data_IF_389411099733
#
_entry.id   IF_389411099733
#
_cell.length_a   1.000
_cell.length_b   1.000
_cell.length_c   1.000
_cell.angle_alpha   90.00
_cell.angle_beta   90.00
_cell.angle_gamma   90.00
#
_symmetry.space_group_name_H-M   'P 1'
#
loop_
_entity.id
_entity.type
_entity.pdbx_description
1 polymer ?
#
# COMPACT_ATOMS: atom_id res chain seq x y z
N UNK A 1 18.33 -10.28 -7.10
CA UNK A 1 19.55 -8.92 -6.55
C UNK A 1 19.72 -8.75 -7.40
N UNK A 2 19.83 -8.02 -8.49
CA UNK A 2 20.54 -7.40 -9.80
C UNK A 2 21.03 -5.78 -9.41
N UNK A 3 20.48 -5.34 -8.76
CA UNK A 3 21.58 -3.96 -8.78
C UNK A 3 22.43 -3.56 -7.30
N UNK A 4 22.30 -5.15 -6.63
CA UNK A 4 23.68 -4.97 -5.39
C UNK A 4 25.07 -5.63 -6.25
N UNK A 5 24.64 -6.35 -6.68
CA UNK A 5 25.73 -7.49 -7.39
C UNK A 5 26.44 -6.36 -8.43
N UNK A 6 25.65 -5.38 -9.62
CA UNK A 6 26.18 -4.63 -10.32
C UNK A 6 26.71 -3.37 -9.75
N UNK A 7 26.01 -3.12 -8.63
CA UNK A 7 26.44 -1.63 -7.78
C UNK A 7 26.73 -1.68 -6.39
N UNK A 8 27.34 -2.49 -5.84
CA UNK A 8 27.41 -2.91 -4.45
C UNK A 8 27.89 -1.61 -3.67
N UNK A 9 28.85 -0.57 -4.31
CA UNK A 9 29.23 0.54 -3.60
C UNK A 9 28.07 1.92 -3.42
N UNK A 10 27.13 1.37 -4.40
CA UNK A 10 25.32 2.56 -4.14
C UNK A 10 24.73 1.95 -3.35
N UNK A 11 24.33 0.12 -3.42
CA UNK A 11 23.57 -0.30 -2.83
C UNK A 11 23.12 -0.30 -1.21
N UNK A 12 24.56 -0.18 -0.52
CA UNK A 12 24.56 -0.36 0.53
C UNK A 12 24.17 1.43 1.44
N UNK A 13 24.57 2.49 0.47
CA UNK A 13 24.74 3.64 0.94
C UNK A 13 22.49 4.11 1.05
N UNK A 14 22.30 3.09 0.23
CA UNK A 14 20.56 3.84 -0.47
C UNK A 14 19.86 2.61 0.54
N UNK A 15 19.98 1.36 0.99
CA UNK A 15 19.84 0.54 2.35
C UNK A 15 19.86 1.35 3.57
N UNK A 16 20.95 2.23 3.97
CA UNK A 16 21.69 2.87 4.95
C UNK A 16 20.60 3.95 4.91
N UNK A 17 19.91 4.99 3.81
CA UNK A 17 19.34 6.16 3.75
C UNK A 17 17.56 5.47 3.82
N UNK A 18 17.13 4.20 3.55
CA UNK A 18 15.74 4.06 3.35
C UNK A 18 15.74 3.31 4.71
N UNK A 19 16.54 2.96 5.71
CA UNK A 19 16.67 2.52 6.99
C UNK A 19 16.74 3.49 7.97
N UNK A 20 17.12 5.00 7.73
CA UNK A 20 17.18 6.02 8.38
C UNK A 20 15.72 7.04 8.43
N UNK A 21 15.04 6.20 7.58
CA UNK A 21 13.52 6.95 7.56
C UNK A 21 12.83 6.92 9.00
N UNK A 22 12.39 7.91 9.31
CA UNK A 22 11.23 7.22 10.76
C UNK A 22 10.19 7.99 10.29
N UNK A 23 8.88 7.85 11.59
CA UNK A 23 7.75 8.08 11.37
C UNK A 23 7.65 9.78 11.73
N UNK A 24 8.71 10.10 11.92
CA UNK A 24 8.89 11.79 12.10
C UNK A 24 9.85 12.77 11.36
N UNK A 25 10.48 11.68 10.08
CA UNK A 25 10.75 12.12 9.10
C UNK A 25 9.54 12.69 8.20
N UNK A 26 9.99 13.85 7.55
CA UNK A 26 8.72 14.77 6.67
C UNK A 26 8.72 13.78 5.69
N UNK A 27 7.18 14.00 5.62
CA UNK A 27 6.52 12.86 4.53
C UNK A 27 7.04 13.17 3.08
N UNK A 28 7.36 14.53 2.61
CA UNK A 28 7.98 14.56 0.93
C UNK A 28 9.25 14.45 0.75
N UNK A 29 10.25 14.09 1.98
CA UNK A 29 10.88 14.02 2.32
C UNK A 29 11.52 12.76 2.27
N UNK A 30 10.87 11.78 3.18
CA UNK A 30 11.08 10.29 3.22
C UNK A 30 10.44 9.76 1.50
N UNK A 31 9.80 10.41 0.95
CA UNK A 31 8.93 10.14 -0.89
C UNK A 31 10.62 10.26 -1.19
N UNK A 32 10.88 11.42 -1.36
CA UNK A 32 11.90 11.08 -2.21
C UNK A 32 13.06 10.60 -1.92
N UNK A 33 13.20 10.06 -0.55
CA UNK A 33 14.38 8.32 -0.56
C UNK A 33 13.28 7.26 -0.90
N UNK A 34 12.39 7.31 -0.79
CA UNK A 34 11.93 5.89 -1.33
C UNK A 34 11.82 5.88 -2.43
N UNK A 35 12.22 7.07 -3.34
CA UNK A 35 11.89 7.00 -5.08
C UNK A 35 13.23 6.45 -5.22
N UNK A 36 13.90 6.63 -4.38
CA UNK A 36 15.78 6.16 -5.08
C UNK A 36 15.70 4.83 -4.80
N UNK A 37 15.14 4.52 -3.25
CA UNK A 37 15.07 2.98 -2.97
C UNK A 37 14.19 2.08 -3.78
N UNK A 38 13.11 2.61 -3.75
CA UNK A 38 12.32 1.82 -5.34
C UNK A 38 12.91 1.37 -6.40
N UNK A 39 13.52 2.20 -7.08
CA UNK A 39 14.67 2.62 -8.33
C UNK A 39 15.80 1.17 -8.09
N UNK A 40 15.96 1.21 -6.73
CA UNK A 40 16.98 0.58 -6.65
C UNK A 40 16.84 -1.10 -6.29
N UNK A 41 15.42 -1.44 -6.33
CA UNK A 41 14.53 -2.63 -5.90
C UNK A 41 14.60 -2.70 -4.29
N UNK A 42 14.57 -1.70 -3.12
CA UNK A 42 14.73 -2.12 -1.93
C UNK A 42 13.57 -1.22 -1.92
N UNK A 43 12.38 -2.93 -1.04
CA UNK A 43 10.95 -2.80 -0.65
C UNK A 43 10.79 -1.54 0.08
N UNK A 44 10.02 -0.60 -0.22
CA UNK A 44 9.48 0.50 0.73
C UNK A 44 8.15 0.54 1.10
N UNK A 45 7.66 1.11 1.93
CA UNK A 45 6.41 0.83 2.83
C UNK A 45 5.32 1.52 1.97
N UNK A 46 5.65 3.03 1.26
CA UNK A 46 5.03 3.68 0.51
C UNK A 46 5.46 3.39 -0.81
N UNK A 47 4.84 3.21 -1.78
CA UNK A 47 5.19 3.43 -3.13
C UNK A 47 4.96 4.70 -3.51
N UNK A 48 6.43 5.50 -3.43
CA UNK A 48 5.92 6.66 -4.22
C UNK A 48 5.31 7.02 -5.71
N UNK A 49 5.94 5.77 -6.85
CA UNK A 49 5.21 6.14 -8.17
C UNK A 49 3.72 5.51 -7.89
N UNK A 50 3.28 5.00 -7.20
CA UNK A 50 1.71 5.28 -6.95
C UNK A 50 1.43 5.81 -6.71
N UNK A 51 1.69 6.41 -5.46
CA UNK A 51 1.52 7.83 -4.87
C UNK A 51 1.19 8.82 -5.97
N UNK A 52 2.13 9.08 -7.17
CA UNK A 52 2.24 10.24 -8.19
C UNK A 52 1.13 9.82 -9.00
N UNK A 53 1.02 8.65 -9.46
CA UNK A 53 -0.29 8.30 -10.14
C UNK A 53 -1.50 8.74 -9.58
N UNK A 54 -1.87 7.92 -8.00
CA UNK A 54 -3.31 8.40 -7.62
C UNK A 54 -2.92 9.72 -7.26
N UNK A 55 -2.29 10.80 -6.95
CA UNK A 55 -2.15 12.31 -6.91
C UNK A 55 -2.75 12.98 -7.98
N UNK A 56 -2.44 12.30 -9.11
CA UNK A 56 -2.62 13.09 -10.50
C UNK A 56 -4.05 12.44 -10.88
N UNK A 57 -4.74 11.74 -10.60
CA UNK A 57 -6.10 10.92 -10.84
C UNK A 57 -7.07 11.80 -9.79
N UNK A 58 -6.93 12.69 -9.81
CA UNK A 58 -7.98 13.84 -9.11
C UNK A 58 -9.46 14.04 -9.55
N UNK A 59 -10.29 13.57 -9.25
CA UNK A 59 -11.71 14.24 -10.03
C UNK A 59 -11.76 15.08 -9.80
N UNK A 60 -11.94 16.01 -11.16
CA UNK A 60 -13.13 17.05 -11.76
C UNK A 60 -13.65 17.47 -10.47
N UNK A 61 -13.86 18.86 -10.04
CA UNK A 61 -14.69 19.40 -9.09
C UNK A 61 -14.75 18.79 -7.54
N UNK A 62 -13.99 17.74 -7.24
CA UNK A 62 -13.86 17.37 -6.01
C UNK A 62 -13.39 17.78 -5.01
N UNK A 63 -14.16 18.52 -3.95
CA UNK A 63 -13.01 18.65 -3.08
C UNK A 63 -11.73 17.55 -2.03
N UNK A 64 -10.81 18.02 -1.69
CA UNK A 64 -9.91 16.97 -1.03
C UNK A 64 -10.32 16.66 0.47
N UNK A 65 -11.50 16.71 0.87
CA UNK A 65 -12.20 16.28 1.84
C UNK A 65 -13.09 15.24 1.28
N UNK A 66 -13.73 15.37 -0.28
CA UNK A 66 -14.57 14.56 -0.13
C UNK A 66 -13.91 13.12 -1.37
N UNK A 67 -12.56 12.92 -1.97
CA UNK A 67 -11.29 12.62 -2.12
C UNK A 67 -10.83 11.47 -0.86
N UNK A 68 -10.76 12.56 0.23
CA UNK A 68 -10.67 11.08 1.61
C UNK A 68 -11.73 10.47 2.36
N UNK A 69 -13.44 11.12 2.19
CA UNK A 69 -14.09 10.23 1.96
C UNK A 69 -14.26 8.88 1.67
N UNK A 70 -14.05 9.17 0.10
CA UNK A 70 -14.26 8.40 -1.07
C UNK A 70 -12.93 6.98 -0.58
N UNK A 71 -11.82 7.54 -0.10
CA UNK A 71 -10.65 6.89 0.31
C UNK A 71 -10.97 6.00 1.65
N UNK A 72 -11.97 6.19 2.36
CA UNK A 72 -12.08 5.86 3.84
C UNK A 72 -13.59 4.90 3.15
N UNK A 73 -14.25 5.38 2.24
CA UNK A 73 -15.18 4.34 2.40
C UNK A 73 -15.14 2.85 1.32
N UNK A 74 -13.55 3.44 0.42
CA UNK A 74 -13.22 2.09 -0.26
C UNK A 74 -12.55 1.04 0.64
N UNK A 75 -12.15 1.49 1.96
CA UNK A 75 -11.57 0.49 2.45
C UNK A 75 -12.83 -0.12 3.57
N UNK A 76 -13.95 0.24 3.94
CA UNK A 76 -15.02 -0.21 4.52
C UNK A 76 -15.74 -1.04 3.60
N UNK A 77 -15.84 -0.48 2.09
CA UNK A 77 -16.30 -1.35 1.28
C UNK A 77 -15.85 -2.80 0.86
N UNK A 78 -14.45 -2.79 0.56
CA UNK A 78 -13.39 -4.20 0.43
C UNK A 78 -13.91 -4.72 1.80
N UNK A 79 -13.94 -4.22 3.16
CA UNK A 79 -13.90 -4.84 4.36
C UNK A 79 -14.86 -5.56 4.24
N UNK A 80 -16.14 -5.33 4.14
CA UNK A 80 -17.72 -6.29 4.25
C UNK A 80 -17.45 -7.08 3.11
N UNK A 81 -16.93 -6.61 1.75
CA UNK A 81 -17.31 -7.00 0.62
C UNK A 81 -16.34 -8.74 0.49
N UNK A 82 -15.40 -8.45 1.95
CA UNK A 82 -14.47 -9.79 1.91
C UNK A 82 -15.29 -11.52 2.19
N UNK A 83 -15.97 -11.36 2.98
CA UNK A 83 -16.85 -12.14 3.12
C UNK A 83 -17.54 -13.11 1.98
N UNK A 84 -17.90 -12.44 1.05
CA UNK A 84 -18.48 -13.18 -0.34
C UNK A 84 -17.50 -13.89 -1.08
N UNK A 85 -16.10 -13.50 -0.67
CA UNK A 85 -14.88 -14.72 -1.01
C UNK A 85 -15.16 -16.39 -0.92
N UNK A 86 -15.60 -16.47 0.38
CA UNK A 86 -15.88 -17.78 1.04
C UNK A 86 -16.96 -18.30 0.28
N UNK A 87 -17.55 -17.67 -0.49
CA UNK A 87 -18.76 -18.11 -1.36
C UNK A 87 -18.48 -18.37 -2.61
N UNK A 88 -17.38 -17.77 -3.74
CA UNK A 88 -16.30 -18.22 -4.46
C UNK A 88 -16.12 -19.75 -4.52
N UNK A 89 -15.91 -20.94 -5.27
CA UNK A 89 -15.57 -21.95 -5.34
C UNK A 89 -13.92 -22.07 -5.65
N UNK A 90 -13.34 -20.77 -6.31
CA UNK A 90 -12.21 -20.97 -6.97
C UNK A 90 -11.40 -20.55 -5.12
N UNK A 91 -11.96 -19.57 -4.48
CA UNK A 91 -11.12 -19.23 -3.40
C UNK A 91 -10.68 -20.59 -2.32
N UNK A 92 -10.42 -21.24 -2.98
CA UNK A 92 -9.25 -22.73 -1.87
C UNK A 92 -7.93 -22.43 -2.35
N UNK A 93 -7.34 -22.43 -1.12
CA UNK A 93 -6.03 -22.16 -0.82
C UNK A 93 -5.38 -23.17 -1.26
N UNK A 94 -4.85 -23.45 -2.20
CA UNK A 94 -3.74 -24.54 -2.35
C UNK A 94 -2.16 -24.39 -2.26
N UNK A 95 -1.69 -25.68 -1.32
CA UNK A 95 -0.35 -25.68 -0.81
C UNK A 95 0.33 -25.49 -1.44
N UNK A 96 0.75 -26.32 -2.94
CA UNK A 96 1.55 -26.03 -3.92
C UNK A 96 1.50 -24.70 -4.16
N UNK A 97 1.26 -23.73 -4.67
CA UNK A 97 1.14 -22.71 -5.14
C UNK A 97 1.51 -21.54 -4.29
N UNK A 98 1.35 -21.87 -2.32
CA UNK A 98 1.32 -20.84 -1.60
C UNK A 98 0.14 -20.09 -1.95
N UNK A 99 -0.54 -19.91 -2.00
CA UNK A 99 -1.95 -18.85 -2.79
C UNK A 99 -3.46 -19.63 -3.13
N UNK A 100 -4.14 -18.98 -3.71
CA UNK A 100 -5.43 -19.31 -3.87
C UNK A 100 -5.62 -18.85 -5.60
N UNK A 101 -6.52 -20.10 -5.79
CA UNK A 101 -6.75 -19.76 -7.65
C UNK A 101 -6.88 -18.87 -8.59
N UNK A 102 -8.16 -18.19 -7.23
CA UNK A 102 -8.73 -16.49 -7.70
C UNK A 102 -7.62 -15.76 -7.61
N UNK A 103 -6.53 -15.49 -7.48
CA UNK A 103 -5.42 -14.81 -6.62
C UNK A 103 -6.17 -13.96 -5.27
N UNK A 104 -6.69 -13.59 -4.50
CA UNK A 104 -7.03 -13.45 -3.41
C UNK A 104 -6.60 -12.79 -2.60
N UNK A 105 -5.41 -14.01 -2.21
CA UNK A 105 -4.02 -13.36 -1.77
C UNK A 105 -3.18 -12.12 -1.88
N UNK A 106 -3.81 -12.05 -3.22
CA UNK A 106 -2.69 -10.53 -3.53
C UNK A 106 -3.83 -9.67 -3.24
N UNK A 107 -4.83 -9.54 -2.71
CA UNK A 107 -6.08 -8.17 -1.82
C UNK A 107 -5.20 -7.80 -0.76
N UNK A 108 -4.44 -8.63 0.09
CA UNK A 108 -3.57 -8.54 0.95
C UNK A 108 -2.33 -6.87 0.79
N UNK A 109 -2.02 -7.31 0.08
CA UNK A 109 -1.12 -6.47 -1.24
C UNK A 109 -1.23 -5.20 -1.45
N UNK A 110 -2.86 -4.95 -2.41
CA UNK A 110 -3.73 -4.35 -2.58
C UNK A 110 -4.03 -3.53 -1.59
N UNK A 111 -4.81 -3.92 -0.67
CA UNK A 111 -5.14 -2.71 0.29
C UNK A 111 -3.98 -2.59 0.88
N UNK A 112 -2.85 -3.02 1.39
CA UNK A 112 -1.59 -2.01 1.93
C UNK A 112 -1.14 -1.02 1.20
N UNK A 113 -0.74 -1.46 0.13
CA UNK A 113 -0.36 -0.07 -1.00
C UNK A 113 -1.21 0.80 -1.36
N UNK A 114 -2.58 0.52 -1.52
CA UNK A 114 -3.71 1.58 -2.17
C UNK A 114 -3.66 2.26 -1.09
N UNK A 115 -3.93 1.84 -0.12
CA UNK A 115 -4.31 2.30 1.28
C UNK A 115 -3.38 3.77 1.95
N UNK A 116 -1.84 2.79 2.16
CA UNK A 116 -0.32 3.70 2.07
C UNK A 116 -0.86 4.98 1.05
N UNK A 117 -0.67 4.71 0.12
CA UNK A 117 -0.90 5.61 -1.08
C UNK A 117 -1.82 6.79 -0.97
N UNK A 118 -2.97 6.15 -0.56
CA UNK A 118 -3.94 7.19 -0.44
C UNK A 118 -4.02 8.38 0.25
N UNK A 119 -3.88 7.20 1.64
CA UNK A 119 -3.27 8.53 2.96
C UNK A 119 -2.18 9.22 3.16
N UNK A 120 -0.94 8.87 2.45
CA UNK A 120 0.18 9.68 2.30
C UNK A 120 -0.64 10.97 1.75
N UNK A 121 -1.62 10.61 0.06
CA UNK A 121 -2.13 11.90 -0.46
C UNK A 121 -2.45 12.86 0.03
N UNK A 122 -3.53 12.36 1.20
CA UNK A 122 -4.69 12.77 2.00
C UNK A 122 -3.55 13.25 3.37
N UNK A 123 -2.37 13.17 3.86
CA UNK A 123 -1.48 13.51 5.11
C UNK A 123 -2.76 12.73 6.17
N UNK A 124 -2.92 11.48 5.95
CA UNK A 124 -3.73 11.08 7.32
C UNK A 124 -2.51 9.51 8.03
N UNK A 125 -2.92 9.67 8.95
CA UNK A 125 -2.35 8.24 9.53
C UNK A 125 -2.63 6.75 8.75
N UNK A 126 -1.49 6.22 8.15
CA UNK A 126 -1.94 5.17 7.27
C UNK A 126 -2.52 3.54 8.67
N UNK A 127 -1.52 3.92 10.03
CA UNK A 127 -1.70 2.69 10.44
C UNK A 127 -3.16 2.56 11.54
N UNK A 128 -4.06 4.00 11.64
CA UNK A 128 -4.98 4.16 11.92
C UNK A 128 -6.06 3.48 11.20
N UNK A 129 -6.10 3.81 9.89
CA UNK A 129 -7.28 3.28 8.96
C UNK A 129 -6.88 2.15 8.69
N UNK A 130 -5.80 1.71 8.71
CA UNK A 130 -5.64 -0.02 8.42
C UNK A 130 -6.16 -1.11 9.70
N UNK A 131 -6.37 -0.43 10.91
CA UNK A 131 -6.40 -0.55 12.10
C UNK A 131 -8.13 -0.57 11.83
N UNK A 132 -8.56 0.20 12.01
CA UNK A 132 -9.93 0.61 11.20
C UNK A 132 -10.56 -0.62 10.35
N UNK A 133 -9.92 -0.71 9.06
CA UNK A 133 -9.89 -1.74 8.26
C UNK A 133 -9.97 -3.14 8.97
N UNK A 134 -9.62 -3.61 9.49
CA UNK A 134 -9.04 -4.82 10.07
C UNK A 134 -10.61 -5.27 11.55
N UNK A 135 -11.13 -3.90 12.03
CA UNK A 135 -11.88 -3.80 13.04
C UNK A 135 -13.29 -4.56 12.14
N UNK A 136 -13.47 -3.48 11.26
CA UNK A 136 -14.67 -3.45 10.41
C UNK A 136 -15.02 -5.23 9.97
N UNK A 137 -13.49 -5.49 9.32
CA UNK A 137 -13.49 -7.26 8.52
C UNK A 137 -14.37 -7.79 9.91
N UNK A 138 -13.23 -7.78 10.62
CA UNK A 138 -13.33 -9.06 11.55
C UNK A 138 -15.02 -8.72 12.28
N UNK A 139 -15.80 -7.67 12.59
CA UNK A 139 -17.00 -7.81 12.69
C UNK A 139 -18.03 -7.62 11.57
N UNK A 140 -17.26 -8.10 10.08
CA UNK A 140 -19.15 -8.18 8.82
C UNK A 140 -18.25 -9.75 8.59
N UNK A 141 -17.48 -10.76 8.97
CA UNK A 141 -17.20 -11.86 9.26
C UNK A 141 -18.32 -12.50 10.33
#
# INVERSE_FOLDING_TARGET
>A
QVFSQHCPFLAGPIECLADGVTPDTDMQVALSIFEVASAAGIPCEIDPALVAVLASSKTEGASPEEDYKVACLLLVFVAVALPLLASDPASVYNTEMDGYNNNIHCLAKAIIHVSAALFTIHKKNIETHLKEFLVVRAAGA
#
